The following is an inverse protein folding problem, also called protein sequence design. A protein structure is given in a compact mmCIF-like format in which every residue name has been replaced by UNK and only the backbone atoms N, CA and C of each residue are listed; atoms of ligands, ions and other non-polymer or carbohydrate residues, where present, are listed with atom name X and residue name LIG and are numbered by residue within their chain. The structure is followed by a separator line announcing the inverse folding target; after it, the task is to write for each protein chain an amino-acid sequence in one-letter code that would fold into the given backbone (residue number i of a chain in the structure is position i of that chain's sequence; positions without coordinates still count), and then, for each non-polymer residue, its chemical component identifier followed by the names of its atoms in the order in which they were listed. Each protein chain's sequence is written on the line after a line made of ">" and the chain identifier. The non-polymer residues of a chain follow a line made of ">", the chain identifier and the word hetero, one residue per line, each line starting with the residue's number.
data_IF_645968563151
#
_entry.id   IF_645968563151
#
_cell.length_a   1.000
_cell.length_b   1.000
_cell.length_c   1.000
_cell.angle_alpha   90.00
_cell.angle_beta   90.00
_cell.angle_gamma   90.00
#
_symmetry.space_group_name_H-M   'P 1'
#
loop_
_entity.id
_entity.type
_entity.pdbx_description
1 polymer ?
#
# COMPACT_ATOMS: atom_id res chain seq x y z
N UNK A 1 -5.27 22.64 -18.77
CA UNK A 1 -5.30 21.97 -17.79
C UNK A 1 -5.17 22.82 -16.28
N UNK A 2 -5.94 23.23 -15.68
CA UNK A 2 -5.54 23.86 -14.14
C UNK A 2 -5.00 22.94 -13.39
N UNK A 3 -4.34 23.22 -12.85
CA UNK A 3 -3.27 22.33 -11.39
C UNK A 3 -3.62 23.29 -10.44
N UNK A 4 -4.33 24.68 -10.24
CA UNK A 4 -4.66 24.76 -9.05
C UNK A 4 -4.97 24.32 -7.93
N UNK A 5 -4.63 24.17 -6.53
CA UNK A 5 -5.79 23.53 -5.76
C UNK A 5 -6.84 24.30 -5.25
N UNK A 6 -7.84 23.97 -5.42
CA UNK A 6 -9.08 24.87 -4.48
C UNK A 6 -8.92 24.92 -2.99
N UNK A 7 -9.26 26.10 -2.43
CA UNK A 7 -9.40 26.42 -0.76
C UNK A 7 -9.52 25.48 -0.36
N UNK A 8 -10.20 24.60 -0.35
CA UNK A 8 -10.38 23.50 0.82
C UNK A 8 -9.59 22.70 0.57
N UNK A 9 -9.03 22.18 -0.56
CA UNK A 9 -7.44 20.69 -1.07
C UNK A 9 -5.97 21.95 -0.09
N UNK A 10 -6.43 23.13 -0.66
CA UNK A 10 -5.31 23.44 -0.08
C UNK A 10 -5.14 23.68 1.23
N UNK A 11 -6.35 24.21 1.91
CA UNK A 11 -6.39 24.18 3.56
C UNK A 11 -6.28 22.54 4.36
N UNK A 12 -6.39 21.94 3.72
CA UNK A 12 -6.57 19.99 4.03
C UNK A 12 -4.76 19.99 4.14
N UNK A 13 -4.48 20.09 2.66
CA UNK A 13 -2.84 20.05 2.35
C UNK A 13 -1.74 20.50 3.55
N UNK A 14 -2.54 22.03 3.93
CA UNK A 14 -1.93 22.56 5.11
C UNK A 14 -1.76 21.92 6.39
N UNK A 15 -3.26 21.15 6.93
CA UNK A 15 -3.58 20.87 8.17
C UNK A 15 -2.58 19.67 8.41
N UNK A 16 -2.15 18.96 7.10
CA UNK A 16 -1.68 17.19 7.00
C UNK A 16 -0.25 17.90 7.02
N UNK A 17 0.42 18.98 6.43
CA UNK A 17 1.36 19.16 6.71
C UNK A 17 1.69 19.83 8.12
N UNK A 18 1.05 20.17 8.80
CA UNK A 18 1.01 20.70 10.09
C UNK A 18 0.83 19.49 11.07
N UNK A 19 0.38 18.31 10.99
CA UNK A 19 -0.01 17.16 11.38
C UNK A 19 1.19 16.29 11.33
N UNK A 20 2.61 16.32 10.13
CA UNK A 20 2.87 15.61 10.14
C UNK A 20 4.63 16.03 10.92
N UNK A 21 4.89 17.82 10.89
CA UNK A 21 5.42 17.96 11.04
C UNK A 21 5.36 18.52 12.65
N UNK A 22 4.26 18.49 13.79
CA UNK A 22 4.01 19.11 15.11
C UNK A 22 3.96 17.31 15.73
N UNK A 23 3.43 16.48 14.74
CA UNK A 23 2.83 14.76 15.36
C UNK A 23 3.85 13.88 15.40
N UNK A 24 4.34 13.74 14.07
CA UNK A 24 4.74 12.36 12.82
C UNK A 24 6.06 12.62 13.25
N UNK A 25 6.72 14.05 12.94
CA UNK A 25 8.32 13.77 12.24
C UNK A 25 8.81 13.51 13.82
N UNK A 26 8.13 14.07 15.47
CA UNK A 26 8.88 14.08 16.30
C UNK A 26 9.02 12.51 17.06
N UNK A 27 7.72 12.18 16.80
CA UNK A 27 7.48 10.42 16.91
C UNK A 27 8.03 9.01 16.47
N UNK A 28 8.81 9.51 15.01
CA UNK A 28 9.59 8.34 14.26
C UNK A 28 10.42 7.30 14.98
N UNK A 29 11.43 8.11 15.71
CA UNK A 29 12.31 7.42 16.42
C UNK A 29 11.19 6.36 17.20
N UNK A 30 10.25 6.88 18.23
CA UNK A 30 9.62 5.69 18.92
C UNK A 30 8.75 4.83 18.11
N UNK A 31 8.54 4.95 17.23
CA UNK A 31 7.13 4.31 16.15
C UNK A 31 7.91 3.32 15.63
N UNK A 32 9.77 3.46 14.73
CA UNK A 32 10.13 2.70 14.71
C UNK A 32 11.28 1.21 15.40
N UNK A 33 11.17 2.39 16.94
CA UNK A 33 11.76 1.27 18.27
C UNK A 33 10.79 0.43 18.61
N UNK A 34 9.20 0.98 18.47
CA UNK A 34 8.07 -0.15 18.84
C UNK A 34 7.49 -0.94 17.56
N UNK A 35 8.18 -1.03 16.58
CA UNK A 35 7.85 -1.96 15.40
C UNK A 35 8.99 -2.84 15.86
N UNK A 36 10.42 -2.43 15.87
CA UNK A 36 11.25 -3.73 16.07
C UNK A 36 11.07 -4.53 17.15
N UNK A 37 10.49 -3.99 18.49
CA UNK A 37 9.67 -4.52 18.90
C UNK A 37 8.33 -5.19 19.63
N UNK A 38 7.87 -5.59 18.43
CA UNK A 38 6.96 -5.79 17.74
C UNK A 38 5.26 -5.12 18.56
N UNK A 39 5.50 -3.94 18.53
CA UNK A 39 4.51 -3.13 19.11
C UNK A 39 4.51 -1.78 18.52
N UNK A 40 3.41 -1.38 18.70
CA UNK A 40 2.53 -0.09 17.41
C UNK A 40 1.55 1.07 18.41
N UNK A 41 1.89 1.16 20.00
CA UNK A 41 1.48 1.85 20.74
C UNK A 41 1.29 3.90 20.49
N UNK A 42 2.08 3.89 19.45
CA UNK A 42 2.53 5.62 19.58
C UNK A 42 2.14 5.79 17.68
N UNK A 43 2.23 4.68 17.04
CA UNK A 43 1.18 4.65 15.79
C UNK A 43 -0.08 4.62 15.89
N UNK A 44 -0.91 3.81 16.50
CA UNK A 44 -2.31 3.35 16.84
C UNK A 44 -2.70 4.70 17.30
N UNK A 45 -2.07 5.48 18.23
CA UNK A 45 -2.52 6.75 18.74
C UNK A 45 -2.15 7.74 17.85
N UNK A 46 -1.31 7.92 17.45
CA UNK A 46 -1.40 8.96 15.69
C UNK A 46 -2.54 8.87 14.98
N UNK A 47 -2.91 7.47 14.80
CA UNK A 47 -3.96 7.02 13.93
C UNK A 47 -5.41 7.37 14.24
N UNK A 48 -5.15 7.59 15.73
CA UNK A 48 -6.75 7.96 16.35
C UNK A 48 -7.05 9.32 16.73
N UNK A 49 -5.76 10.31 16.15
CA UNK A 49 -5.59 11.78 16.59
C UNK A 49 -5.95 11.85 15.15
N UNK A 50 -5.55 11.18 14.17
CA UNK A 50 -5.68 11.38 12.81
C UNK A 50 -7.26 11.36 12.35
N UNK A 51 -7.80 10.23 12.86
CA UNK A 51 -9.15 10.20 12.73
C UNK A 51 -10.28 11.19 13.39
N UNK A 52 -9.68 11.68 14.44
CA UNK A 52 -10.47 12.63 15.44
C UNK A 52 -10.11 14.03 14.43
N UNK A 53 -9.33 14.45 13.76
CA UNK A 53 -8.81 15.41 13.19
C UNK A 53 -9.22 15.26 11.76
N UNK A 54 -9.91 14.65 11.70
CA UNK A 54 -10.81 13.94 9.82
C UNK A 54 -10.01 14.20 8.89
N UNK A 55 -8.94 13.66 9.26
CA UNK A 55 -7.89 13.51 8.11
C UNK A 55 -7.46 11.67 7.41
N UNK A 56 -8.14 11.31 8.23
CA UNK A 56 -7.90 9.86 7.53
C UNK A 56 -8.56 9.12 6.44
N UNK A 57 -8.02 8.46 5.84
CA UNK A 57 -8.12 7.62 4.49
C UNK A 57 -8.84 9.11 3.27
N UNK A 58 -8.18 10.19 3.37
CA UNK A 58 -8.52 11.27 2.75
C UNK A 58 -8.48 10.79 0.97
N UNK A 59 -8.03 10.01 0.49
CA UNK A 59 -8.44 9.54 -0.69
C UNK A 59 -10.21 8.11 -0.89
N UNK A 60 -10.36 7.92 -0.10
CA UNK A 60 -11.51 7.47 -0.35
C UNK A 60 -12.99 8.02 -0.33
N UNK A 61 -14.16 8.13 -0.93
CA UNK A 61 -15.62 8.75 -0.13
C UNK A 61 -15.96 9.11 0.93
N UNK A 62 -16.47 10.11 0.70
CA UNK A 62 -17.26 10.65 2.50
C UNK A 62 -17.99 9.24 2.86
N UNK A 63 -18.57 8.43 2.30
CA UNK A 63 -19.14 7.28 2.68
C UNK A 63 -18.52 6.24 3.77
N UNK A 64 -17.05 6.29 3.05
CA UNK A 64 -16.26 5.15 3.69
C UNK A 64 -15.34 6.46 5.03
N UNK A 65 -15.82 7.75 5.39
CA UNK A 65 -14.70 8.67 5.91
C UNK A 65 -13.68 9.40 5.38
N UNK A 66 -13.49 9.31 4.08
CA UNK A 66 -12.90 9.83 3.75
C UNK A 66 -13.35 10.97 3.10
N UNK A 67 -12.49 11.78 2.17
CA UNK A 67 -12.64 13.36 1.66
C UNK A 67 -13.19 13.35 -0.06
N UNK A 68 -12.89 12.15 -0.95
CA UNK A 68 -13.33 11.86 -2.30
C UNK A 68 -12.13 12.38 -3.01
N UNK A 69 -11.15 13.33 -2.46
CA UNK A 69 -10.08 13.60 -3.41
C UNK A 69 -9.55 13.24 -4.81
N UNK A 70 -9.71 13.59 -5.85
CA UNK A 70 -9.38 12.92 -6.55
C UNK A 70 -7.58 12.94 -7.28
N UNK A 71 -7.26 12.42 -8.10
CA UNK A 71 -5.79 12.70 -8.17
C UNK A 71 -4.79 13.63 -8.10
N UNK A 72 -5.51 15.19 -7.94
CA UNK A 72 -4.85 16.61 -7.61
C UNK A 72 -4.79 16.48 -5.89
N UNK A 73 -5.61 16.11 -5.51
CA UNK A 73 -5.77 15.88 -4.11
C UNK A 73 -4.73 14.77 -3.71
N UNK A 74 -4.73 13.75 -4.17
CA UNK A 74 -3.89 12.63 -3.44
C UNK A 74 -2.40 13.13 -3.49
N UNK A 75 -2.25 13.44 -5.32
CA UNK A 75 -0.48 14.56 -4.99
C UNK A 75 -0.15 15.32 -4.09
N UNK A 76 -1.38 16.17 -4.23
CA UNK A 76 -1.06 17.16 -2.80
C UNK A 76 -0.99 16.55 -1.46
N UNK A 77 -1.46 15.67 -0.78
CA UNK A 77 -1.82 15.02 0.29
C UNK A 77 -0.46 14.19 0.91
N UNK A 78 -0.35 13.51 -0.39
CA UNK A 78 0.50 12.39 -0.43
C UNK A 78 1.85 13.23 -0.29
N UNK A 79 2.52 13.80 -0.91
CA UNK A 79 3.44 14.87 -0.64
C UNK A 79 3.82 15.17 0.58
N UNK A 80 2.53 15.76 1.46
CA UNK A 80 3.09 15.93 2.83
C UNK A 80 2.97 15.04 3.63
N UNK A 81 2.43 14.14 3.74
CA UNK A 81 2.31 12.62 4.41
C UNK A 81 3.96 12.11 3.86
N UNK A 82 4.46 12.14 2.64
CA UNK A 82 5.91 11.38 2.28
C UNK A 82 6.72 12.23 2.91
N UNK A 83 6.84 13.05 3.72
CA UNK A 83 8.52 14.40 4.48
C UNK A 83 8.29 13.18 5.75
N UNK A 84 7.93 12.25 6.31
CA UNK A 84 8.10 11.35 7.54
C UNK A 84 7.93 9.92 6.81
N UNK A 85 8.96 9.04 6.79
CA UNK A 85 8.97 7.71 6.44
C UNK A 85 7.25 6.67 6.88
N UNK A 86 6.91 6.98 7.86
CA UNK A 86 6.06 6.58 8.72
C UNK A 86 4.80 7.07 8.57
N UNK A 87 4.49 8.53 8.00
CA UNK A 87 3.63 9.53 7.58
C UNK A 87 1.94 9.01 6.89
N UNK A 88 2.74 8.04 5.98
CA UNK A 88 1.04 7.38 5.22
C UNK A 88 0.78 6.62 5.98
N UNK A 89 1.63 6.02 6.88
CA UNK A 89 0.83 4.64 7.71
C UNK A 89 -0.30 5.61 8.63
N UNK A 90 0.36 6.31 8.95
CA UNK A 90 -0.55 6.92 10.04
C UNK A 90 -1.89 7.83 9.31
N UNK A 91 -2.18 7.81 8.32
CA UNK A 91 -3.53 8.39 7.68
C UNK A 91 -4.05 7.50 7.09
N UNK A 92 -3.49 6.19 7.56
CA UNK A 92 -3.95 4.99 6.63
C UNK A 92 -3.78 4.92 5.52
N UNK A 93 -2.85 5.53 4.46
CA UNK A 93 -2.95 5.41 2.57
C UNK A 93 -1.31 5.43 2.71
N UNK A 94 -0.73 4.36 3.14
CA UNK A 94 0.36 3.26 2.52
C UNK A 94 -0.10 2.28 1.94
N UNK A 95 1.18 1.76 1.00
CA UNK A 95 1.13 0.43 0.67
C UNK A 95 1.16 -0.54 1.14
N UNK A 96 0.75 -1.39 1.13
CA UNK A 96 -0.20 -1.79 -0.47
C UNK A 96 -1.57 -1.83 -0.43
N UNK A 97 -1.88 -1.24 1.00
CA UNK A 97 -3.34 -1.56 1.57
C UNK A 97 -3.88 -0.46 0.75
N UNK A 98 -3.78 1.24 0.72
CA UNK A 98 -4.38 2.33 0.25
C UNK A 98 -4.74 1.63 -1.35
N UNK A 99 -3.44 1.34 -2.62
CA UNK A 99 -4.18 0.48 -3.65
C UNK A 99 -4.88 -0.60 -3.63
N UNK A 100 -4.75 -1.44 -2.84
CA UNK A 100 -5.88 -2.47 -2.64
C UNK A 100 -7.25 -1.78 -1.93
N UNK A 101 -7.39 -0.96 -0.69
CA UNK A 101 -8.98 -0.37 -0.67
C UNK A 101 -9.55 0.53 -2.12
N UNK A 102 -8.74 0.62 -2.76
CA UNK A 102 -9.00 1.64 -4.13
C UNK A 102 -9.88 0.56 -5.23
N UNK A 103 -8.54 -0.80 -5.54
CA UNK A 103 -9.43 -1.81 -5.94
C UNK A 103 -10.55 -2.40 -5.24
N UNK A 104 -11.08 -2.87 -4.15
CA UNK A 104 -12.13 -3.47 -4.00
C UNK A 104 -13.44 -2.67 -4.04
N UNK A 105 -13.20 -1.52 -3.62
CA UNK A 105 -14.29 -0.32 -3.58
C UNK A 105 -15.08 -0.31 -4.98
N UNK A 106 -13.45 -0.96 -6.13
CA UNK A 106 -14.09 -0.50 -7.42
C UNK A 106 -14.68 -1.77 -8.05
N UNK A 107 -13.73 -2.87 -7.61
CA UNK A 107 -14.59 -4.17 -8.31
C UNK A 107 -14.86 -5.34 -7.37
N UNK A 108 -14.81 -5.40 -5.73
CA UNK A 108 -15.13 -6.08 -4.87
C UNK A 108 -17.07 -6.23 -5.04
N UNK A 109 -17.03 -7.45 -4.76
CA UNK A 109 -19.28 -7.31 -4.29
C UNK A 109 -19.09 -6.65 -3.08
N UNK A 110 -20.60 -6.63 -2.63
CA UNK A 110 -21.40 -5.99 -1.50
C UNK A 110 -20.77 -7.25 -0.82
N UNK A 111 -20.40 -8.28 -0.35
CA UNK A 111 -19.81 -9.02 0.39
C UNK A 111 -18.57 -9.13 1.11
N UNK A 112 -17.68 -8.46 0.35
CA UNK A 112 -15.85 -9.02 -0.07
C UNK A 112 -15.85 -7.24 0.17
N UNK A 113 -16.77 -6.46 0.13
CA UNK A 113 -16.41 -5.08 1.04
C UNK A 113 -16.70 -5.26 2.11
N UNK A 114 -17.47 -5.51 2.85
CA UNK A 114 -18.18 -5.63 4.40
C UNK A 114 -16.99 -6.82 4.77
N UNK A 115 -16.44 -7.53 4.54
CA UNK A 115 -15.61 -8.64 4.93
C UNK A 115 -13.96 -8.08 4.97
N UNK A 116 -14.04 -6.94 4.12
CA UNK A 116 -12.21 -6.86 3.44
C UNK A 116 -12.19 -5.14 3.37
N UNK A 117 -12.93 -4.58 2.48
CA UNK A 117 -12.63 -3.00 2.53
C UNK A 117 -12.63 -2.56 3.88
N UNK A 118 -13.99 -2.96 4.48
CA UNK A 118 -14.64 -1.84 5.55
C UNK A 118 -13.40 -1.93 6.88
N UNK A 119 -13.06 -3.41 7.36
CA UNK A 119 -12.04 -3.28 8.28
C UNK A 119 -10.56 -2.87 7.52
N UNK A 120 -10.04 -2.96 6.69
CA UNK A 120 -9.00 -2.34 5.69
C UNK A 120 -9.15 -0.77 6.06
N UNK A 121 -10.21 -0.05 5.78
CA UNK A 121 -10.43 1.25 5.92
C UNK A 121 -10.35 1.11 7.24
N UNK A 122 -10.66 0.21 8.57
CA UNK A 122 -10.39 1.06 10.32
C UNK A 122 -8.91 0.48 10.45
N UNK A 123 -8.32 0.33 9.46
CA UNK A 123 -7.19 -0.53 9.81
C UNK A 123 -7.38 -1.73 11.16
N UNK A 124 -8.31 -2.43 11.29
CA UNK A 124 -8.68 -3.91 11.91
C UNK A 124 -7.48 -5.09 11.02
N UNK A 125 -6.94 -4.47 9.87
CA UNK A 125 -6.84 -5.52 9.09
C UNK A 125 -5.67 -4.86 7.71
N UNK A 126 -4.78 -5.70 7.65
CA UNK A 126 -3.72 -5.48 6.85
C UNK A 126 -4.01 -6.22 5.19
N UNK A 127 -3.17 -6.15 3.74
CA UNK A 127 -3.49 -7.02 3.01
C UNK A 127 -1.67 -6.93 2.00
N UNK A 128 -2.17 -7.76 1.24
CA UNK A 128 -0.89 -7.93 0.34
C UNK A 128 -1.58 -7.82 -1.32
N UNK A 129 -0.68 -7.73 -2.25
CA UNK A 129 -1.28 -7.42 -4.08
C UNK A 129 0.14 -8.97 -3.84
N UNK A 130 -0.25 -9.67 -4.57
CA UNK A 130 0.04 -11.16 -5.03
C UNK A 130 0.64 -10.68 -6.35
N UNK A 131 1.42 -10.21 -7.40
CA UNK A 131 1.51 -10.52 -8.67
C UNK A 131 2.29 -10.63 -9.15
N UNK A 132 4.14 -10.12 -8.98
CA UNK A 132 4.87 -10.39 -9.39
C UNK A 132 5.98 -12.05 -8.95
N UNK A 133 6.38 -12.32 -9.45
CA UNK A 133 6.98 -14.42 -9.76
C UNK A 133 8.16 -14.09 -9.50
N UNK A 134 8.87 -14.95 -8.78
CA UNK A 134 10.49 -15.42 -9.50
C UNK A 134 10.62 -16.79 -10.29
N UNK A 135 11.82 -16.05 -10.83
CA UNK A 135 12.53 -16.82 -11.86
C UNK A 135 11.59 -18.49 -11.54
N UNK A 136 11.28 -19.35 -12.62
CA UNK A 136 11.02 -18.86 -13.86
C UNK A 136 9.63 -18.18 -14.34
N UNK A 137 8.91 -17.39 -13.53
CA UNK A 137 7.91 -17.03 -13.30
C UNK A 137 7.99 -15.60 -13.70
N UNK A 138 6.94 -14.72 -14.11
CA UNK A 138 6.26 -13.45 -15.01
C UNK A 138 7.29 -12.18 -14.16
N UNK A 139 8.07 -12.51 -13.50
CA UNK A 139 8.43 -11.44 -13.22
C UNK A 139 7.74 -10.61 -12.65
N UNK A 140 7.74 -9.26 -13.21
CA UNK A 140 7.08 -8.20 -13.32
C UNK A 140 6.46 -7.69 -14.59
N UNK A 141 6.37 -8.73 -15.71
CA UNK A 141 5.81 -8.61 -16.92
C UNK A 141 4.45 -9.57 -16.80
N UNK A 142 3.32 -9.19 -15.98
CA UNK A 142 1.71 -10.33 -15.80
C UNK A 142 1.29 -11.04 -17.12
N UNK A 143 2.04 -10.90 -18.38
CA UNK A 143 1.64 -11.61 -19.71
C UNK A 143 2.18 -13.18 -19.67
N UNK A 144 3.33 -13.01 -18.80
CA UNK A 144 4.39 -14.29 -18.48
C UNK A 144 4.07 -15.51 -17.02
N UNK A 145 3.09 -14.95 -16.83
CA UNK A 145 2.41 -15.70 -15.10
C UNK A 145 2.13 -16.88 -15.01
N UNK A 146 3.08 -17.61 -14.28
CA UNK A 146 2.86 -19.09 -13.75
C UNK A 146 2.15 -19.25 -13.19
N UNK A 147 2.08 -18.58 -11.93
CA UNK A 147 1.26 -19.02 -10.88
C UNK A 147 -0.60 -18.83 -11.73
N UNK A 148 -1.40 -20.46 -11.99
CA UNK A 148 -1.83 -20.72 -12.51
C UNK A 148 -3.25 -20.60 -11.66
N UNK A 149 -4.55 -20.69 -11.62
CA UNK A 149 -5.95 -20.75 -11.47
C UNK A 149 -6.55 -22.08 -12.15
N UNK A 150 -7.06 -23.31 -11.82
CA UNK A 150 -7.00 -24.43 -12.88
C UNK A 150 -8.81 -24.30 -11.98
N UNK A 151 -9.50 -24.39 -13.15
CA UNK A 151 -11.47 -24.42 -12.76
C UNK A 151 -11.93 -25.97 -12.31
N UNK A 152 -12.29 -25.74 -11.36
CA UNK A 152 -12.79 -27.08 -10.57
C UNK A 152 -13.92 -27.25 -9.57
N UNK A 153 -14.55 -27.88 -9.51
CA UNK A 153 -16.39 -28.15 -8.90
C UNK A 153 -16.29 -26.96 -7.70
N UNK A 154 -16.94 -25.82 -8.05
CA UNK A 154 -17.44 -25.09 -7.50
C UNK A 154 -16.26 -23.89 -7.02
N UNK A 155 -15.37 -23.96 -7.57
CA UNK A 155 -14.49 -22.46 -7.65
C UNK A 155 -13.09 -22.60 -8.27
N UNK A 156 -11.85 -22.32 -7.77
CA UNK A 156 -10.92 -22.65 -8.45
C UNK A 156 -9.68 -23.19 -7.56
N UNK A 157 -8.68 -23.70 -8.28
CA UNK A 157 -7.57 -24.16 -7.19
C UNK A 157 -6.02 -23.40 -7.76
N UNK A 158 -5.81 -22.67 -6.90
CA UNK A 158 -4.47 -21.52 -7.09
C UNK A 158 -3.16 -22.08 -7.04
N UNK A 159 -1.84 -22.97 -7.81
CA UNK A 159 -0.76 -23.31 -7.67
C UNK A 159 -0.08 -22.42 -8.31
N UNK A 160 1.52 -21.98 -7.37
CA UNK A 160 2.26 -21.14 -8.18
C UNK A 160 3.13 -20.46 -7.03
N UNK A 161 3.72 -19.54 -6.96
CA UNK A 161 4.59 -18.44 -6.66
C UNK A 161 4.50 -17.56 -6.50
N UNK A 162 4.82 -16.43 -5.41
CA UNK A 162 4.78 -15.09 -5.26
C UNK A 162 5.73 -14.54 -4.57
N UNK A 163 6.60 -13.04 -5.39
CA UNK A 163 7.55 -12.50 -4.45
C UNK A 163 7.24 -11.19 -4.60
N UNK A 164 8.33 -10.15 -3.53
CA UNK A 164 8.13 -8.84 -3.71
C UNK A 164 6.59 -8.51 -3.46
N UNK A 165 6.00 -9.34 -2.45
CA UNK A 165 4.69 -8.92 -1.77
C UNK A 165 4.61 -8.68 -0.70
N UNK A 166 4.92 -7.35 -0.74
CA UNK A 166 4.60 -6.23 0.64
C UNK A 166 3.74 -6.06 1.37
N UNK A 167 4.11 -6.85 2.56
CA UNK A 167 3.08 -6.61 3.53
C UNK A 167 2.60 -8.20 4.17
N UNK A 168 2.76 -9.15 3.01
CA UNK A 168 2.21 -10.47 3.04
C UNK A 168 2.25 -11.53 4.43
N UNK A 169 3.65 -10.97 5.45
CA UNK A 169 3.74 -11.70 6.64
C UNK A 169 2.55 -11.34 7.10
N UNK A 170 2.30 -10.37 7.50
CA UNK A 170 1.67 -9.61 8.67
C UNK A 170 -0.46 -9.81 7.91
N UNK A 171 -0.36 -9.80 6.38
CA UNK A 171 -1.62 -9.81 5.72
C UNK A 171 -2.76 -10.56 6.50
N UNK A 172 -3.74 -10.32 6.49
CA UNK A 172 -5.41 -11.19 6.84
C UNK A 172 -6.08 -11.70 5.16
N UNK A 173 -5.43 -11.30 4.20
CA UNK A 173 -6.44 -11.43 2.70
C UNK A 173 -5.18 -10.74 2.22
N UNK A 174 -5.03 -11.95 0.45
CA UNK A 174 -3.71 -11.48 -0.36
C UNK A 174 -4.94 -11.46 -1.38
N UNK A 175 -4.78 -10.16 -2.40
CA UNK A 175 -5.17 -10.14 -3.61
C UNK A 175 -3.72 -10.80 -4.58
N UNK A 176 -4.69 -11.99 -5.29
CA UNK A 176 -3.68 -12.78 -6.04
C UNK A 176 -3.96 -12.73 -7.07
N UNK A 177 -3.13 -12.42 -7.95
CA UNK A 177 -3.59 -12.99 -9.92
C UNK A 177 -2.60 -13.77 -10.02
N UNK A 178 -3.17 -14.43 -10.72
CA UNK A 178 -2.98 -15.97 -11.39
C UNK A 178 -3.83 -16.13 -12.97
N UNK A 179 -3.27 -16.80 -13.93
CA UNK A 179 -3.86 -17.18 -14.85
C UNK A 179 -4.74 -18.38 -14.94
N UNK A 180 -5.77 -17.89 -15.64
CA UNK A 180 -6.94 -18.52 -15.93
C UNK A 180 -7.45 -19.21 -17.56
N UNK A 181 -6.26 -18.74 -18.23
CA UNK A 181 -5.88 -19.50 -19.64
C UNK A 181 -4.96 -18.41 -20.70
N UNK A 182 -4.88 -19.31 -21.57
CA UNK A 182 -3.60 -18.75 -22.35
C UNK A 182 -3.50 -17.52 -22.96
N UNK A 183 -4.59 -16.62 -23.16
CA UNK A 183 -4.67 -15.66 -24.09
C UNK A 183 -4.11 -14.60 -23.63
N UNK A 184 -3.20 -13.86 -23.81
CA UNK A 184 -2.12 -13.05 -23.17
C UNK A 184 -2.40 -11.62 -22.58
N UNK A 185 -3.76 -11.46 -23.14
CA UNK A 185 -4.55 -10.30 -22.61
C UNK A 185 -5.08 -10.54 -21.31
N UNK A 186 -6.51 -11.27 -21.77
CA UNK A 186 -7.16 -12.10 -20.81
C UNK A 186 -7.33 -13.30 -20.04
N UNK A 187 -5.92 -13.14 -20.21
CA UNK A 187 -5.92 -15.10 -19.31
C UNK A 187 -5.73 -14.65 -17.82
N UNK A 188 -5.47 -13.41 -17.20
CA UNK A 188 -4.88 -13.08 -15.68
C UNK A 188 -6.42 -13.21 -15.15
N UNK A 189 -6.67 -13.63 -13.96
CA UNK A 189 -7.74 -12.86 -12.92
C UNK A 189 -7.15 -12.45 -11.73
N UNK A 190 -8.03 -12.14 -10.90
CA UNK A 190 -7.56 -11.83 -9.31
C UNK A 190 -8.66 -12.62 -8.51
N UNK A 191 -8.21 -12.91 -7.54
CA UNK A 191 -8.43 -13.41 -7.01
C UNK A 191 -8.29 -13.29 -5.04
N UNK A 192 -9.74 -12.80 -4.23
CA UNK A 192 -9.20 -12.89 -2.92
C UNK A 192 -9.35 -14.26 -1.89
N UNK A 193 -7.71 -14.23 -1.41
CA UNK A 193 -7.27 -15.00 -0.35
C UNK A 193 -7.25 -14.77 0.83
N UNK A 194 -7.53 -15.85 1.89
CA UNK A 194 -7.19 -15.84 3.02
C UNK A 194 -6.40 -15.77 3.09
N UNK A 195 -5.16 -15.58 3.80
CA UNK A 195 -3.98 -15.30 3.90
C UNK A 195 -3.75 -16.76 4.57
N UNK A 196 -4.59 -17.39 5.63
CA UNK A 196 -4.66 -18.48 6.61
C UNK A 196 -5.20 -20.11 5.95
N UNK A 197 -5.52 -19.37 4.40
CA UNK A 197 -6.05 -20.67 3.90
C UNK A 197 -5.20 -21.81 3.80
N UNK A 198 -5.38 -22.96 3.17
CA UNK A 198 -4.54 -24.31 3.66
C UNK A 198 -3.90 -24.28 1.52
N UNK A 199 -3.00 -24.72 1.78
CA UNK A 199 -2.09 -24.47 0.89
C UNK A 199 -1.37 -23.01 0.69
N UNK A 200 -1.46 -22.03 1.61
CA UNK A 200 -0.59 -20.89 1.45
C UNK A 200 0.01 -20.61 1.89
N UNK A 201 1.59 -20.62 1.51
CA UNK A 201 2.57 -20.44 3.01
C UNK A 201 3.61 -19.22 2.73
N UNK A 202 3.87 -18.90 3.83
CA UNK A 202 4.97 -17.25 3.77
C UNK A 202 6.61 -18.26 3.73
N UNK A 203 7.16 -17.73 2.91
CA UNK A 203 8.00 -18.64 2.79
C UNK A 203 9.62 -18.05 3.43
N UNK A 204 9.43 -16.62 2.83
CA UNK A 204 10.94 -15.71 3.47
C UNK A 204 10.17 -14.48 3.43
N UNK A 205 11.25 -13.27 4.27
CA UNK A 205 11.03 -12.24 3.82
C UNK A 205 12.84 -11.96 2.43
N UNK A 206 12.21 -11.33 1.69
CA UNK A 206 13.14 -10.86 0.73
C UNK A 206 13.94 -9.72 0.60
N UNK A 207 15.29 -10.31 1.15
CA UNK A 207 16.04 -8.87 1.24
C UNK A 207 16.45 -7.81 0.21
N UNK A 208 16.07 -6.70 0.75
CA UNK A 208 16.07 -5.37 0.07
C UNK A 208 16.96 -4.38 0.92
N UNK A 209 17.48 -3.04 -0.09
CA UNK A 209 18.60 -2.14 -0.01
C UNK A 209 17.93 -1.55 1.29
N UNK A 210 18.38 -1.58 2.47
CA UNK A 210 17.95 -0.84 3.85
C UNK A 210 17.26 -1.74 4.74
N UNK A 211 16.41 -1.01 5.56
CA UNK A 211 15.83 -1.84 6.55
C UNK A 211 14.31 -1.73 6.59
N UNK A 212 13.61 -2.76 6.38
CA UNK A 212 12.17 -3.23 6.34
C UNK A 212 11.57 -2.96 7.26
N UNK A 213 10.87 -1.49 7.24
CA UNK A 213 10.23 -1.21 8.77
C UNK A 213 8.49 -1.31 8.44
N UNK A 214 7.93 -1.72 9.73
CA UNK A 214 6.38 -1.48 9.34
C UNK A 214 5.95 -2.55 9.15
N UNK A 215 4.84 -2.73 7.83
CA UNK A 215 5.05 -3.57 7.28
C UNK A 215 4.82 -4.35 6.17
N UNK A 216 6.21 -3.32 5.51
CA UNK A 216 7.60 -2.97 4.38
C UNK A 216 7.94 -4.50 4.26
N UNK A 217 7.87 -5.56 4.75
CA UNK A 217 8.53 -6.74 4.33
C UNK A 217 8.18 -7.29 3.31
N UNK A 218 9.37 -7.21 2.15
CA UNK A 218 8.90 -8.08 0.82
C UNK A 218 8.73 -10.03 0.96
N UNK A 219 7.62 -9.84 0.99
CA UNK A 219 7.40 -11.29 1.42
C UNK A 219 7.48 -12.55 -0.23
N UNK A 220 8.09 -13.53 0.28
CA UNK A 220 7.68 -14.83 -0.64
C UNK A 220 6.75 -15.37 -0.11
N UNK A 221 5.52 -16.19 -1.30
CA UNK A 221 4.77 -16.51 -1.25
C UNK A 221 4.32 -17.67 -1.81
N UNK A 222 4.07 -19.12 -1.42
CA UNK A 222 3.92 -20.36 -2.13
C UNK A 222 2.57 -20.44 -1.77
N UNK A 223 1.78 -20.87 -2.94
CA UNK A 223 0.39 -21.36 -3.05
C UNK A 223 0.68 -22.73 -3.60
N UNK A 224 -0.65 -23.90 -2.91
CA UNK A 224 -0.15 -25.20 -3.41
C UNK A 224 -1.33 -25.79 -3.21
N UNK A 225 -2.33 -26.10 -3.69
CA UNK A 225 -3.48 -26.27 -4.22
C UNK A 225 -4.42 -25.41 -3.67
N UNK A 226 -4.26 -24.36 -3.16
CA UNK A 226 -5.07 -23.42 -2.59
C UNK A 226 -6.51 -23.34 -3.49
N UNK A 227 -7.86 -23.61 -2.97
CA UNK A 227 -9.24 -23.78 -3.41
C UNK A 227 -9.65 -22.50 -2.78
N UNK A 228 -10.38 -21.62 -3.74
CA UNK A 228 -11.08 -20.43 -3.91
C UNK A 228 -12.22 -20.74 -4.32
N UNK A 229 -13.27 -19.96 -3.86
CA UNK A 229 -14.66 -20.20 -4.76
C UNK A 229 -14.94 -19.14 -5.91
N UNK A 230 -16.00 -19.43 -6.56
CA UNK A 230 -16.36 -17.98 -7.60
C UNK A 230 -16.45 -17.41 -6.86
N UNK A 231 -16.95 -17.13 -5.68
CA UNK A 231 -17.46 -15.69 -5.27
C UNK A 231 -16.15 -14.92 -4.59
N UNK A 232 -14.95 -15.63 -4.61
CA UNK A 232 -13.45 -15.11 -4.17
C UNK A 232 -12.30 -14.53 -5.14
N UNK A 233 -13.85 -14.47 -6.62
CA UNK A 233 -13.16 -13.93 -7.88
C UNK A 233 -13.76 -12.63 -7.56
N UNK A 234 -12.73 -11.71 -7.82
CA UNK A 234 -12.06 -10.20 -7.61
C UNK A 234 -12.45 -9.31 -9.20
N UNK A 235 -13.82 -8.71 -9.33
CA UNK A 235 -14.34 -8.36 -10.60
C UNK A 235 -14.91 -10.04 -11.96
N UNK A 236 -14.28 -10.00 -12.59
CA UNK A 236 -14.40 -10.91 -13.56
C UNK A 236 -13.32 -11.88 -13.96
N UNK A 237 -13.57 -13.28 -14.54
CA UNK A 237 -12.53 -14.47 -14.92
C UNK A 237 -11.84 -12.98 -16.11
N UNK A 238 -10.84 -13.32 -16.49
CA UNK A 238 -9.89 -12.33 -17.48
C UNK A 238 -10.15 -10.71 -17.35
N UNK A 239 -10.34 -10.37 -16.09
CA UNK A 239 -10.83 -8.95 -15.62
C UNK A 239 -9.13 -8.79 -14.89
N UNK A 240 -8.07 -9.67 -14.78
CA UNK A 240 -6.54 -9.62 -13.84
C UNK A 240 -5.73 -7.98 -14.17
N UNK A 241 -5.45 -8.39 -15.65
CA UNK A 241 -4.59 -7.36 -16.41
C UNK A 241 -5.14 -6.05 -15.82
N UNK A 242 -6.19 -6.01 -16.37
CA UNK A 242 -6.90 -4.50 -16.22
C UNK A 242 -7.20 -3.56 -14.87
N UNK A 243 -7.72 -4.68 -13.99
CA UNK A 243 -7.71 -4.01 -12.64
C UNK A 243 -6.18 -4.24 -11.87
N UNK A 244 -5.17 -4.75 -12.85
CA UNK A 244 -3.78 -4.39 -11.99
C UNK A 244 -3.35 -2.60 -12.81
N UNK A 245 -3.98 -2.89 -13.75
CA UNK A 245 -3.43 -1.73 -14.34
C UNK A 245 -4.07 -0.02 -13.62
N UNK A 246 -5.70 -0.27 -13.49
CA UNK A 246 -6.48 0.56 -12.75
C UNK A 246 -5.82 0.56 -10.80
N UNK A 247 -5.27 -0.37 -10.64
CA UNK A 247 -5.10 -0.09 -9.43
C UNK A 247 -3.44 -0.05 -9.27
N UNK A 248 -2.39 0.34 -10.24
CA UNK A 248 -0.98 0.42 -10.64
C UNK A 248 -0.91 1.99 -10.87
N UNK A 249 -2.27 2.33 -11.39
CA UNK A 249 -1.92 3.95 -12.18
C UNK A 249 -1.97 4.79 -11.16
N UNK A 250 -2.81 5.17 -10.12
CA UNK A 250 -2.68 6.20 -9.19
C UNK A 250 -1.55 5.15 -7.77
N UNK A 251 -1.31 4.13 -7.81
CA UNK A 251 -0.22 3.50 -6.72
C UNK A 251 1.28 4.04 -6.99
N UNK A 252 1.72 4.17 -8.55
CA UNK A 252 2.60 4.63 -9.09
C UNK A 252 2.86 6.29 -8.50
N UNK A 253 1.81 7.32 -8.54
CA UNK A 253 1.84 8.66 -8.68
C UNK A 253 1.40 8.59 -7.01
N UNK A 254 1.00 7.65 -6.29
CA UNK A 254 1.00 8.58 -4.50
C UNK A 254 2.70 7.94 -3.89
N UNK A 255 2.96 7.25 -5.12
CA UNK A 255 4.84 6.54 -4.68
C UNK A 255 5.56 8.00 -4.63
N UNK A 256 5.61 8.20 -6.18
CA UNK A 256 6.44 9.34 -6.09
C UNK A 256 6.23 10.50 -5.59
N UNK A 257 4.73 11.25 -5.08
CA UNK A 257 4.96 12.25 -4.35
C UNK A 257 5.22 11.72 -3.18
N UNK A 258 5.31 10.40 -2.28
CA UNK A 258 5.90 10.57 -1.17
C UNK A 258 7.31 10.59 -1.07
N UNK A 259 7.72 10.47 -2.16
CA UNK A 259 9.65 10.08 -2.27
C UNK A 259 9.58 11.94 -2.46
N UNK A 260 8.89 12.53 -3.22
CA UNK A 260 9.19 14.02 -3.05
C UNK A 260 9.02 14.33 -1.60
N UNK A 261 7.61 14.62 -1.35
CA UNK A 261 7.73 15.14 0.10
C UNK A 261 9.70 14.42 1.30
N UNK A 262 9.70 13.19 1.10
CA UNK A 262 11.05 12.76 1.69
C UNK A 262 12.09 13.65 1.04
N UNK A 263 12.32 13.90 -0.06
CA UNK A 263 13.75 14.64 -0.51
C UNK A 263 13.32 16.01 -0.28
N UNK A 264 12.28 16.58 -0.35
CA UNK A 264 12.19 17.91 0.51
C UNK A 264 12.37 18.39 1.74
N UNK A 265 12.02 17.28 2.60
CA UNK A 265 12.37 17.56 3.95
C UNK A 265 14.01 17.04 3.78
N UNK A 266 14.43 15.94 3.32
CA UNK A 266 15.66 15.60 3.42
C UNK A 266 16.62 16.93 2.82
N UNK A 267 16.62 17.76 1.94
CA UNK A 267 17.41 19.38 1.56
C UNK A 267 16.93 19.83 2.44
N UNK A 268 15.86 20.01 3.16
CA UNK A 268 15.41 20.96 4.13
C UNK A 268 16.89 20.52 5.64
N UNK A 269 16.85 19.53 5.93
CA UNK A 269 17.74 18.91 6.74
C UNK A 269 19.08 19.35 6.48
N UNK A 270 19.74 19.20 4.89
CA UNK A 270 20.76 19.52 4.87
C UNK A 270 21.25 20.98 4.89
N UNK A 271 20.37 21.43 4.15
CA UNK A 271 20.46 23.01 4.41
C UNK A 271 20.41 23.38 5.94
N UNK A 272 19.57 23.46 7.03
CA UNK A 272 19.36 23.55 8.27
C UNK A 272 21.33 22.99 8.80
N UNK A 273 21.34 21.87 8.30
CA UNK A 273 22.74 21.37 8.86
C UNK A 273 24.09 22.05 8.13
N UNK A 274 24.25 22.47 7.05
CA UNK A 274 25.62 22.98 6.88
C UNK A 274 25.40 24.82 7.38
N UNK A 275 24.31 24.93 7.16
CA UNK A 275 24.27 26.48 7.74
C UNK A 275 24.52 26.51 9.35
N UNK A 276 24.76 25.43 10.56
CA UNK A 276 25.12 24.98 11.73
C UNK A 276 26.39 24.63 12.13
N UNK A 277 26.84 23.78 11.03
CA UNK A 277 28.02 22.99 10.88
C UNK A 277 29.37 23.56 10.84
N UNK A 278 30.34 23.85 11.66
CA UNK A 278 31.31 24.68 11.22
C UNK A 278 32.32 23.55 11.25
N UNK A 279 33.23 23.93 10.47
CA UNK A 279 34.34 22.87 10.11
C UNK A 279 35.83 24.00 9.38
N UNK A 280 37.03 23.29 10.02
CA UNK A 280 38.04 24.43 9.43
C UNK A 280 37.67 25.71 9.38
N UNK A 281 37.09 25.89 10.99
CA UNK A 281 36.60 27.80 11.37
C UNK A 281 36.07 28.21 10.91
N UNK A 282 35.15 27.78 9.72
CA UNK A 282 33.80 28.03 8.82
C UNK A 282 32.69 27.16 8.98
N UNK A 283 31.72 28.07 8.72
CA UNK A 283 30.02 27.01 8.46
C UNK A 283 30.67 26.41 7.15
N UNK A 284 29.93 25.47 7.07
CA UNK A 284 29.84 24.47 5.84
C UNK A 284 28.94 25.41 4.62
N UNK A 285 28.40 26.09 4.78
CA UNK A 285 27.61 27.21 4.18
C UNK A 285 28.40 28.02 3.36
N UNK A 286 29.91 28.56 3.84
CA UNK A 286 30.47 29.09 3.25
C UNK A 286 32.01 28.33 2.24
#
# INVERSE_FOLDING_TARGET
>A
MDFMLNEVLSATRARVRQFVDAHIIPAEDIILAEDKAGKRETLKALQAKARADGLWVPHLPPALGGMGFGPMGMCALFREMGRSPVGAKVFNCDAPDQGNMDLLLMAAKKEHQERYLAPLVRAEITSAFCMTEPVPGAGADPSNLRTAAKEVSGGWEITGRKWYSTGARNASFLVVMARTSDDPRTGASMFLVDRRAKGVTYVRDIPTFGEQVLDHHEGEVSFEGVRVTLDDVLGNIGDGFKLAQVRLVPARLTHCMRWLGLAERTLELCKKYISERTSFGKELAR
#
